data_IF_491173664710
#
_entry.id   IF_491173664710
#
_cell.length_a   1.000
_cell.length_b   1.000
_cell.length_c   1.000
_cell.angle_alpha   90.00
_cell.angle_beta   90.00
_cell.angle_gamma   90.00
#
_symmetry.space_group_name_H-M   'P 1'
#
loop_
_entity.id
_entity.type
_entity.pdbx_description
1 polymer ?
#
# COMPACT_ATOMS: atom_id res chain seq x y z
N UNK A 1 -17.94 0.34 -15.55
CA UNK A 1 -16.34 0.27 -15.21
C UNK A 1 -15.71 -1.68 -15.16
N UNK A 2 -15.13 -1.55 -15.69
CA UNK A 2 -14.68 -3.02 -15.67
C UNK A 2 -13.65 -3.21 -14.01
N UNK A 3 -12.88 -4.62 -13.87
CA UNK A 3 -11.77 -4.31 -12.93
C UNK A 3 -10.90 -3.06 -13.09
N UNK A 4 -10.42 -3.01 -11.52
CA UNK A 4 -9.27 -1.76 -12.01
C UNK A 4 -8.59 -2.47 -12.23
N UNK A 5 -7.66 -1.73 -14.11
CA UNK A 5 -6.13 -2.16 -14.21
C UNK A 5 -5.03 -1.16 -14.66
N UNK A 6 -4.15 -1.21 -14.04
CA UNK A 6 -3.19 -0.73 -14.04
C UNK A 6 -2.38 -0.08 -15.28
N UNK A 7 -2.73 -0.49 -16.50
CA UNK A 7 -2.43 -0.34 -18.01
C UNK A 7 -3.94 0.67 -18.31
N UNK A 8 -4.91 0.43 -17.75
CA UNK A 8 -5.69 1.28 -18.46
C UNK A 8 -5.63 3.01 -17.54
N UNK A 9 -5.33 3.89 -17.91
CA UNK A 9 -4.99 5.42 -17.36
C UNK A 9 -6.45 5.90 -17.10
N UNK A 10 -7.20 4.96 -17.64
CA UNK A 10 -9.20 5.44 -16.90
C UNK A 10 -9.30 4.61 -15.70
N UNK A 11 -8.55 3.74 -15.41
CA UNK A 11 -8.79 2.86 -13.95
C UNK A 11 -7.45 3.58 -12.58
N UNK A 12 -6.36 4.75 -13.76
CA UNK A 12 -5.94 5.35 -12.57
C UNK A 12 -6.61 6.90 -11.92
N UNK A 13 -7.56 7.20 -12.50
CA UNK A 13 -8.41 8.87 -12.27
C UNK A 13 -9.55 8.10 -11.29
N UNK A 14 -9.20 9.18 -10.23
CA UNK A 14 -10.16 8.99 -8.90
C UNK A 14 -10.75 9.92 -9.25
N UNK A 15 -12.63 9.97 -9.86
CA UNK A 15 -13.31 11.21 -9.47
C UNK A 15 -13.79 11.78 -8.39
N UNK A 16 -13.49 10.53 -7.22
CA UNK A 16 -13.94 11.36 -5.84
C UNK A 16 -12.83 12.32 -5.47
N UNK A 17 -11.75 12.32 -5.91
CA UNK A 17 -10.55 13.42 -5.52
C UNK A 17 -9.48 13.08 -6.61
N UNK A 18 -9.48 14.49 -7.09
CA UNK A 18 -8.17 14.90 -8.22
C UNK A 18 -7.22 14.89 -7.77
N UNK A 19 -6.17 14.42 -8.72
CA UNK A 19 -4.64 14.92 -8.87
C UNK A 19 -3.58 13.71 -8.09
N UNK A 20 -3.49 12.30 -8.90
CA UNK A 20 -2.78 11.84 -9.12
C UNK A 20 -2.09 11.26 -10.87
N UNK A 21 -2.70 12.53 -11.61
CA UNK A 21 -2.48 12.44 -13.38
C UNK A 21 -1.38 12.51 -13.61
N UNK A 22 -0.27 12.07 -13.41
CA UNK A 22 1.01 12.20 -14.28
C UNK A 22 1.54 11.01 -14.41
N UNK A 23 1.52 10.80 -15.47
CA UNK A 23 1.60 9.37 -16.57
C UNK A 23 3.15 9.36 -15.97
N UNK A 24 3.11 8.12 -14.89
CA UNK A 24 4.92 8.01 -14.55
C UNK A 24 5.80 7.06 -15.73
N UNK A 25 5.79 7.32 -16.83
CA UNK A 25 6.55 6.91 -17.42
C UNK A 25 8.23 7.29 -17.31
N UNK A 26 8.91 7.48 -16.61
CA UNK A 26 10.45 7.91 -16.49
C UNK A 26 10.73 6.50 -16.33
N UNK A 27 10.43 5.39 -16.74
CA UNK A 27 11.63 3.98 -16.60
C UNK A 27 11.95 3.64 -18.25
N UNK A 28 13.62 3.91 -18.02
CA UNK A 28 14.53 3.40 -19.01
C UNK A 28 13.70 2.41 -20.08
N UNK A 29 13.52 3.17 -21.42
CA UNK A 29 13.09 2.25 -22.31
C UNK A 29 11.69 2.17 -22.15
N UNK A 30 10.90 2.70 -21.36
CA UNK A 30 9.40 2.76 -21.68
C UNK A 30 9.14 4.05 -22.35
N UNK A 31 8.73 3.49 -23.42
CA UNK A 31 7.46 4.50 -24.56
C UNK A 31 6.15 3.72 -24.59
N UNK A 32 5.05 4.78 -24.58
CA UNK A 32 4.02 4.35 -24.90
C UNK A 32 3.54 3.67 -25.48
N UNK A 33 2.67 2.23 -25.12
CA UNK A 33 2.62 1.12 -26.18
C UNK A 33 2.51 -0.14 -25.74
N UNK A 34 2.32 -1.22 -26.08
CA UNK A 34 2.21 -2.46 -25.37
C UNK A 34 3.65 -2.98 -24.12
N UNK A 35 4.92 -2.76 -25.28
CA UNK A 35 6.13 -2.82 -24.35
C UNK A 35 6.32 -2.40 -23.48
N UNK A 36 5.58 -1.03 -22.82
CA UNK A 36 5.70 -0.40 -21.47
C UNK A 36 4.44 -0.61 -20.72
N UNK A 37 3.22 -0.64 -21.03
CA UNK A 37 1.58 -0.33 -20.57
C UNK A 37 0.90 -1.93 -20.60
N UNK A 38 1.57 -2.60 -21.24
CA UNK A 38 1.01 -3.80 -21.29
C UNK A 38 1.37 -4.80 -19.86
N UNK A 39 0.20 -5.73 -19.42
CA UNK A 39 0.46 -6.93 -18.70
C UNK A 39 2.07 -7.36 -19.01
N UNK A 40 2.81 -7.80 -18.02
CA UNK A 40 4.43 -8.08 -18.60
C UNK A 40 5.56 -7.10 -19.35
N UNK A 41 4.62 -5.75 -19.55
CA UNK A 41 5.31 -4.32 -19.87
C UNK A 41 6.08 -4.29 -18.48
N UNK A 42 7.05 -3.15 -19.43
CA UNK A 42 8.32 -2.33 -18.41
C UNK A 42 7.64 -1.74 -17.22
N UNK A 43 6.79 -1.53 -17.02
CA UNK A 43 5.70 -0.68 -15.78
C UNK A 43 5.36 -2.24 -15.31
N UNK A 44 4.87 -3.09 -15.53
CA UNK A 44 4.22 -4.07 -14.95
C UNK A 44 5.30 -4.54 -14.25
N UNK A 45 6.39 -4.81 -15.19
CA UNK A 45 7.59 -5.72 -14.27
C UNK A 45 8.21 -5.19 -13.53
N UNK A 46 8.30 -4.50 -13.22
CA UNK A 46 9.06 -3.30 -12.22
C UNK A 46 7.86 -2.49 -11.38
N UNK A 47 6.43 -2.58 -11.08
CA UNK A 47 5.94 -2.74 -10.08
C UNK A 47 6.20 -3.32 -8.59
N UNK A 48 6.22 -2.80 -7.59
CA UNK A 48 6.36 -3.41 -6.52
C UNK A 48 5.44 -4.36 -5.69
N UNK A 49 4.36 -4.35 -6.42
CA UNK A 49 2.82 -5.46 -6.05
C UNK A 49 3.48 -6.70 -6.58
N UNK A 50 4.22 -7.18 -7.58
CA UNK A 50 5.27 -7.86 -8.68
C UNK A 50 6.36 -8.35 -7.79
N UNK A 51 6.54 -7.88 -6.37
CA UNK A 51 8.30 -8.68 -6.32
C UNK A 51 7.97 -8.88 -4.91
N UNK A 52 6.86 -9.47 -4.04
CA UNK A 52 6.55 -9.36 -2.85
C UNK A 52 6.16 -11.20 -2.98
N UNK A 53 7.33 -12.10 -1.86
CA UNK A 53 7.16 -13.42 -1.83
C UNK A 53 7.21 -13.44 -0.13
N UNK A 54 6.75 -14.69 -0.09
CA UNK A 54 6.66 -15.23 1.11
C UNK A 54 8.19 -15.13 1.83
N UNK A 55 9.34 -14.77 1.81
CA UNK A 55 10.62 -14.49 1.78
C UNK A 55 11.00 -13.17 1.87
N UNK A 56 10.26 -12.12 1.30
CA UNK A 56 9.75 -10.80 1.29
C UNK A 56 10.24 -10.36 3.20
N UNK A 57 10.90 -9.48 3.56
CA UNK A 57 10.85 -8.40 4.65
C UNK A 57 9.31 -7.98 5.19
N UNK A 58 9.44 -8.33 6.68
CA UNK A 58 8.06 -7.50 6.65
C UNK A 58 7.70 -6.04 6.48
N UNK A 59 6.64 -5.85 5.93
CA UNK A 59 6.13 -4.76 5.47
C UNK A 59 4.86 -3.84 6.56
N UNK A 60 4.82 -2.85 6.94
CA UNK A 60 4.34 -1.98 7.09
C UNK A 60 3.43 -1.28 5.91
N UNK A 61 2.15 -1.69 5.41
CA UNK A 61 1.55 -0.39 4.61
C UNK A 61 0.54 0.16 5.17
N UNK A 62 0.55 2.08 4.98
CA UNK A 62 0.01 2.63 5.63
C UNK A 62 -0.90 3.71 4.47
N UNK A 63 -1.85 4.01 4.29
CA UNK A 63 -2.90 4.38 3.00
C UNK A 63 -3.70 5.48 4.24
N UNK A 64 -4.58 6.49 4.01
CA UNK A 64 -5.21 7.47 3.96
C UNK A 64 -6.77 7.11 2.96
N UNK A 65 -7.80 7.17 3.89
CA UNK A 65 -9.25 7.28 2.67
C UNK A 65 -8.77 8.30 1.60
N UNK A 66 -9.61 8.67 0.40
CA UNK A 66 -9.10 9.38 -0.34
C UNK A 66 -8.01 10.06 -0.61
N UNK A 67 -6.80 9.22 -0.59
CA UNK A 67 -5.81 9.65 -1.22
C UNK A 67 -5.74 10.46 -2.60
N UNK A 68 -4.72 11.31 -2.62
CA UNK A 68 -4.92 11.07 -4.29
C UNK A 68 -4.43 10.46 -4.93
N UNK A 69 -3.33 9.39 -4.56
CA UNK A 69 -3.32 8.44 -5.37
C UNK A 69 -4.48 7.72 -6.26
N UNK A 70 -3.85 7.11 -7.22
CA UNK A 70 -4.97 6.20 -7.98
C UNK A 70 -5.43 5.19 -7.09
N UNK A 71 -6.87 4.64 -7.20
CA UNK A 71 -7.87 4.34 -6.42
C UNK A 71 -7.28 2.89 -6.50
N UNK A 72 -7.86 2.28 -5.41
CA UNK A 72 -7.28 0.29 -4.90
C UNK A 72 -5.99 0.41 -4.58
N UNK A 73 -4.84 1.08 -4.87
CA UNK A 73 -3.45 0.66 -4.73
C UNK A 73 -3.42 -0.39 -3.32
N UNK A 74 -3.89 0.81 -2.18
CA UNK A 74 -3.86 0.39 -0.57
C UNK A 74 -4.24 -1.18 -0.98
N UNK A 75 -5.16 -1.57 -1.41
CA UNK A 75 -6.21 -2.37 -1.31
C UNK A 75 -5.48 -3.76 -2.15
N UNK A 76 -4.87 -3.78 -3.61
CA UNK A 76 -4.46 -4.14 -4.20
C UNK A 76 -3.09 -4.95 -3.46
N UNK A 77 -2.37 -3.91 -2.66
CA UNK A 77 -1.03 -4.23 -2.35
C UNK A 77 -1.57 -5.36 -1.02
N UNK A 78 -2.39 -4.83 -0.10
CA UNK A 78 -2.81 -5.66 1.06
C UNK A 78 -3.14 -7.11 0.93
N UNK A 79 -3.92 -6.90 -0.51
CA UNK A 79 -4.69 -8.14 -0.61
C UNK A 79 -3.35 -9.59 -0.89
N UNK A 80 -2.63 -8.49 -2.04
CA UNK A 80 -1.07 -9.62 -2.74
C UNK A 80 -0.29 -10.06 -1.70
N UNK A 81 -0.14 -8.71 -0.54
CA UNK A 81 0.83 -9.48 0.34
C UNK A 81 0.57 -10.42 1.31
N UNK A 82 -0.89 -10.64 1.67
CA UNK A 82 -1.97 -11.42 2.38
C UNK A 82 -2.28 -13.07 1.48
N UNK A 83 -2.22 -12.65 0.29
CA UNK A 83 -1.94 -14.18 -0.51
C UNK A 83 -0.51 -14.80 -0.61
N UNK A 84 0.66 -14.18 -1.00
CA UNK A 84 1.50 -14.31 -0.93
C UNK A 84 2.23 -14.66 0.43
N UNK A 85 1.42 -14.42 1.49
CA UNK A 85 2.33 -15.03 2.52
C UNK A 85 3.50 -13.68 3.31
N UNK A 86 3.43 -12.69 3.26
CA UNK A 86 5.00 -12.03 3.42
C UNK A 86 4.33 -12.25 5.47
N UNK A 87 5.74 -12.09 5.45
CA UNK A 87 6.16 -12.62 7.28
C UNK A 87 5.55 -11.26 8.07
N UNK A 88 4.73 -11.19 8.93
CA UNK A 88 4.70 -10.10 10.10
C UNK A 88 4.05 -8.55 9.36
N UNK A 89 3.42 -8.57 8.30
CA UNK A 89 2.57 -7.97 7.79
C UNK A 89 1.75 -7.22 8.57
N UNK A 90 2.09 -5.54 8.52
CA UNK A 90 0.53 -4.88 9.38
C UNK A 90 0.42 -3.79 8.76
N UNK A 91 -1.00 -3.27 8.27
CA UNK A 91 -1.42 -2.59 7.18
C UNK A 91 -2.41 -1.59 8.57
N UNK A 92 -2.01 -0.47 7.79
CA UNK A 92 -3.03 1.07 8.93
C UNK A 92 -4.12 1.73 8.04
N UNK A 93 -5.26 1.67 7.15
CA UNK A 93 -5.78 3.05 6.78
C UNK A 93 -6.56 3.98 7.64
N UNK A 94 -5.55 5.09 7.60
CA UNK A 94 -5.97 6.36 8.32
C UNK A 94 -7.46 7.06 7.91
N UNK A 95 -8.41 6.99 8.52
CA UNK A 95 -9.58 7.78 7.82
C UNK A 95 -9.75 9.05 8.58
N UNK A 96 -9.84 9.63 8.04
CA UNK A 96 -9.69 11.13 7.38
C UNK A 96 -10.83 11.85 7.07
N UNK A 97 -11.30 13.20 7.64
CA UNK A 97 -12.72 14.00 6.70
C UNK A 97 -12.02 14.72 5.34
N UNK A 98 -12.38 14.88 4.27
CA UNK A 98 -11.59 15.43 3.08
C UNK A 98 -11.68 16.77 3.47
N UNK A 99 -10.74 17.44 2.99
CA UNK A 99 -10.27 18.90 2.84
C UNK A 99 -11.19 19.67 1.83
N UNK A 100 -11.40 20.72 1.61
CA UNK A 100 -12.46 21.57 0.76
C UNK A 100 -12.20 21.37 -1.06
N UNK A 101 -11.39 20.09 -1.18
CA UNK A 101 -10.99 19.87 -2.78
C UNK A 101 -11.17 18.26 -3.09
N UNK A 102 -11.72 17.32 -1.32
CA UNK A 102 -12.59 16.35 -1.85
C UNK A 102 -11.93 15.52 -1.20
N UNK A 103 -10.47 15.67 -0.76
CA UNK A 103 -9.46 14.52 -0.57
C UNK A 103 -8.69 14.46 0.76
N UNK A 104 -8.38 13.89 0.48
CA UNK A 104 -7.29 13.83 2.16
C UNK A 104 -6.35 14.04 2.05
N UNK A 105 -4.61 14.24 2.62
CA UNK A 105 -3.95 14.37 2.48
C UNK A 105 -3.05 13.04 2.15
N UNK A 106 -1.89 13.36 1.46
CA UNK A 106 -0.96 12.06 0.79
C UNK A 106 -0.23 11.25 2.17
N UNK A 107 -0.41 10.12 2.41
CA UNK A 107 -0.22 9.95 3.56
C UNK A 107 0.91 10.24 4.63
N UNK A 108 2.21 10.36 4.17
CA UNK A 108 3.18 11.31 4.88
C UNK A 108 2.71 12.41 5.50
N UNK A 109 1.70 13.33 5.19
CA UNK A 109 1.21 14.29 6.02
C UNK A 109 0.78 14.07 7.33
N UNK A 110 0.50 12.79 6.92
CA UNK A 110 0.06 11.92 8.55
C UNK A 110 1.09 11.17 9.26
N UNK A 111 2.53 11.49 8.82
CA UNK A 111 3.67 10.96 9.40
C UNK A 111 3.65 11.35 11.34
N UNK A 112 2.94 12.40 11.81
CA UNK A 112 2.83 12.58 13.33
C UNK A 112 2.24 11.64 13.78
N UNK A 113 1.06 11.02 12.88
CA UNK A 113 -0.23 10.13 14.02
C UNK A 113 0.05 8.82 13.73
N UNK A 114 1.08 8.26 12.70
CA UNK A 114 1.51 6.85 12.38
C UNK A 114 3.34 6.78 13.04
N UNK A 115 3.98 7.61 13.17
CA UNK A 115 5.16 7.51 13.76
C UNK A 115 5.52 6.62 14.89
N UNK A 116 4.88 6.75 16.09
CA UNK A 116 4.81 5.99 17.12
C UNK A 116 4.54 4.22 16.52
N UNK A 117 3.37 4.32 15.85
CA UNK A 117 3.49 2.83 14.93
C UNK A 117 4.17 2.07 14.25
N UNK A 118 5.01 2.83 13.27
CA UNK A 118 5.88 2.79 12.71
C UNK A 118 7.27 2.43 13.00
N UNK A 119 7.93 3.23 14.42
CA UNK A 119 8.80 2.46 15.20
C UNK A 119 8.48 1.34 16.22
N UNK A 120 7.26 1.09 16.63
CA UNK A 120 7.02 -0.12 17.09
C UNK A 120 6.86 -1.07 16.44
N UNK A 121 6.62 -0.89 14.85
CA UNK A 121 6.43 -2.80 14.22
C UNK A 121 7.75 -2.44 13.70
N UNK A 122 8.70 -1.25 13.15
CA UNK A 122 10.17 -1.67 13.02
C UNK A 122 11.13 -2.29 14.67
N UNK A 123 10.66 -1.78 15.91
CA UNK A 123 11.11 -2.28 16.87
C UNK A 123 10.77 -4.19 16.59
N UNK A 124 9.68 -4.28 16.29
CA UNK A 124 9.12 -5.68 16.15
C UNK A 124 10.14 -6.48 15.16
N UNK A 125 9.71 -5.88 14.12
CA UNK A 125 10.49 -6.49 12.95
C UNK A 125 12.24 -6.85 12.96
N UNK A 126 12.69 -6.02 13.92
CA UNK A 126 14.06 -5.60 13.77
C UNK A 126 14.95 -6.56 15.07
N UNK A 127 13.88 -6.82 15.99
CA UNK A 127 14.43 -7.60 17.29
C UNK A 127 13.90 -9.18 17.05
N UNK A 128 13.07 -9.27 16.43
CA UNK A 128 12.57 -10.37 15.98
C UNK A 128 13.57 -11.54 15.52
N UNK A 129 14.33 -12.54 15.74
CA UNK A 129 15.12 -12.56 15.32
C UNK A 129 14.83 -14.23 14.66
N UNK A 130 13.82 -14.45 14.52
CA UNK A 130 13.28 -15.56 13.59
C UNK A 130 11.41 -15.89 14.17
N UNK A 131 11.04 -15.32 12.46
CA UNK A 131 9.12 -15.25 12.05
C UNK A 131 8.77 -16.39 12.77
N UNK A 132 8.28 -16.48 14.27
CA UNK A 132 7.67 -16.86 15.05
C UNK A 132 6.90 -16.02 16.21
N UNK A 133 6.03 -14.89 16.04
CA UNK A 133 5.01 -14.48 17.30
C UNK A 133 3.58 -14.61 16.43
N UNK A 134 2.79 -15.42 17.27
CA UNK A 134 1.66 -15.87 17.14
C UNK A 134 0.37 -14.99 16.88
N UNK A 135 -0.81 -14.71 16.43
CA UNK A 135 -1.44 -13.71 16.63
C UNK A 135 -1.83 -13.11 18.08
N UNK A 136 -2.25 -12.01 18.33
CA UNK A 136 -2.04 -11.12 19.61
C UNK A 136 -4.03 -11.16 19.63
N UNK A 137 -3.78 -12.19 20.75
CA UNK A 137 -5.17 -12.68 21.35
C UNK A 137 -5.43 -10.83 22.32
N UNK A 138 -6.99 -10.77 22.00
CA UNK A 138 -7.34 -9.35 21.92
C UNK A 138 -7.60 -9.13 23.42
N UNK A 139 -8.03 -10.75 24.17
CA UNK A 139 -8.86 -10.73 25.38
C UNK A 139 -7.54 -10.99 26.88
N UNK A 140 -6.63 -10.69 26.72
CA UNK A 140 -4.99 -10.69 27.76
C UNK A 140 -5.47 -9.42 28.90
N UNK A 141 -6.02 -8.34 28.42
CA UNK A 141 -6.10 -7.30 29.40
C UNK A 141 -7.42 -7.25 30.53
N UNK A 142 -7.69 -8.76 30.73
CA UNK A 142 -9.05 -8.02 31.35
C UNK A 142 -8.67 -9.54 33.06
N UNK A 143 -7.69 -9.98 33.70
CA UNK A 143 -7.01 -10.48 34.44
C UNK A 143 -6.24 -9.76 35.31
N UNK A 144 -6.13 -8.59 35.98
CA UNK A 144 -5.75 -8.08 37.36
C UNK A 144 -6.30 -6.87 37.88
N UNK A 145 -7.65 -7.80 38.31
CA UNK A 145 -8.12 -6.85 39.62
C UNK A 145 -8.65 -7.93 40.50
#
# INVERSE_FOLDING_TARGET
SGAYDFHDPASLIDTRCAEFGADVRNYVGCSPGPACDSDEGLLDLASPYRRFTSSSSPVFIIATNLDPMPPNQFTILVSNVAAVGVPNCEQLLITERPGPDGCTRHSFEYWPDVKDQAIAFLNTSLNDPGGGSQPIDPERHNRLR
#
